data_IF_323622517050
#
_entry.id   IF_323622517050
#
_cell.length_a   1.000
_cell.length_b   1.000
_cell.length_c   1.000
_cell.angle_alpha   90.00
_cell.angle_beta   90.00
_cell.angle_gamma   90.00
#
_symmetry.space_group_name_H-M   'P 1'
#
loop_
_entity.id
_entity.type
_entity.pdbx_description
1 polymer ?
#
# COMPACT_ATOMS: atom_id res chain seq x y z
N UNK A 1 36.73 -3.60 6.98
CA UNK A 1 35.85 -4.38 6.14
C UNK A 1 35.87 -5.76 6.05
N UNK A 2 34.75 -6.39 6.33
CA UNK A 2 34.22 -7.59 6.85
C UNK A 2 33.07 -7.77 6.20
N UNK A 3 32.92 -8.78 4.97
CA UNK A 3 32.51 -8.98 3.78
C UNK A 3 30.86 -8.90 4.39
N UNK A 4 29.86 -8.02 3.66
CA UNK A 4 28.79 -8.38 3.94
C UNK A 4 28.11 -8.15 2.73
N UNK A 5 28.33 -9.36 1.69
CA UNK A 5 27.69 -9.62 0.37
C UNK A 5 26.44 -9.20 0.43
N UNK A 6 26.44 -8.21 -0.71
CA UNK A 6 24.96 -7.39 -0.82
C UNK A 6 23.73 -8.74 -1.51
N UNK A 7 22.69 -7.93 -1.25
CA UNK A 7 21.55 -8.08 -1.39
C UNK A 7 21.44 -8.90 -3.54
N UNK A 8 22.03 -8.46 -3.83
CA UNK A 8 21.90 -8.22 -5.35
C UNK A 8 22.76 -9.82 -5.78
N UNK A 9 23.18 -10.91 -5.53
CA UNK A 9 23.80 -11.81 -5.71
C UNK A 9 23.63 -12.80 -6.66
N UNK A 10 22.70 -13.69 -6.82
CA UNK A 10 22.42 -14.30 -8.09
C UNK A 10 21.15 -13.58 -8.82
N UNK A 11 22.05 -14.35 -10.27
CA UNK A 11 20.99 -13.96 -11.79
C UNK A 11 19.94 -14.14 -11.35
N UNK A 12 18.76 -13.62 -12.41
CA UNK A 12 17.27 -13.66 -12.14
C UNK A 12 16.90 -13.26 -13.46
N UNK A 13 15.20 -13.37 -13.38
CA UNK A 13 14.29 -13.20 -14.50
C UNK A 13 13.74 -11.73 -14.24
N UNK A 14 13.57 -11.15 -13.30
CA UNK A 14 13.00 -9.78 -13.00
C UNK A 14 13.85 -8.54 -13.45
N UNK A 15 13.65 -8.33 -14.39
CA UNK A 15 14.40 -6.84 -15.50
C UNK A 15 14.88 -5.91 -14.37
N UNK A 16 14.39 -5.50 -13.57
CA UNK A 16 14.09 -4.03 -12.75
C UNK A 16 15.28 -4.82 -11.66
N UNK A 17 15.00 -5.71 -11.00
CA UNK A 17 16.29 -6.88 -10.17
C UNK A 17 17.21 -6.70 -11.02
N UNK A 18 17.70 -7.07 -12.19
CA UNK A 18 18.97 -7.42 -12.83
C UNK A 18 19.55 -6.23 -13.59
N UNK A 19 18.72 -5.12 -13.55
CA UNK A 19 19.04 -3.79 -13.98
C UNK A 19 19.78 -2.99 -12.39
N UNK A 20 19.35 -2.97 -11.55
CA UNK A 20 20.22 -3.00 -9.92
C UNK A 20 20.84 -3.64 -9.89
N UNK A 21 21.46 -4.56 -9.99
CA UNK A 21 21.96 -5.57 -9.79
C UNK A 21 23.36 -5.50 -10.53
N UNK A 22 23.41 -5.35 -11.93
CA UNK A 22 24.22 -5.27 -12.73
C UNK A 22 24.40 -3.46 -13.27
N UNK A 23 24.31 -2.55 -12.71
CA UNK A 23 24.70 -1.19 -12.41
C UNK A 23 24.26 -0.07 -13.51
N UNK A 24 23.40 -0.46 -14.49
CA UNK A 24 23.27 -0.45 -16.00
C UNK A 24 23.45 1.03 -15.81
N UNK A 25 22.98 1.74 -14.79
CA UNK A 25 23.27 3.35 -15.03
C UNK A 25 23.07 3.95 -13.35
N UNK A 26 23.37 5.47 -13.17
CA UNK A 26 23.33 5.90 -11.80
C UNK A 26 22.37 5.78 -11.03
N UNK A 27 21.27 5.83 -11.55
CA UNK A 27 20.08 5.34 -10.98
C UNK A 27 20.31 4.13 -10.16
N UNK A 28 20.34 3.61 -11.20
CA UNK A 28 20.42 1.95 -10.60
C UNK A 28 21.60 1.30 -9.61
N UNK A 29 22.54 2.13 -9.55
CA UNK A 29 23.80 2.23 -8.56
C UNK A 29 23.03 2.94 -7.20
N UNK A 30 22.64 4.20 -7.29
CA UNK A 30 21.81 4.89 -6.24
C UNK A 30 20.53 3.86 -5.52
N UNK A 31 20.02 2.98 -6.83
CA UNK A 31 19.09 2.31 -6.12
C UNK A 31 19.37 0.90 -5.47
N UNK A 32 20.58 0.33 -5.60
CA UNK A 32 21.71 -0.61 -5.41
C UNK A 32 21.49 -0.40 -3.91
N UNK A 33 22.37 0.73 -3.53
CA UNK A 33 22.60 1.09 -2.21
C UNK A 33 21.65 1.55 -1.56
N UNK A 34 20.56 2.03 -1.97
CA UNK A 34 19.45 2.40 -0.96
C UNK A 34 18.71 1.15 -0.76
N UNK A 35 18.81 0.22 -1.78
CA UNK A 35 18.22 -0.87 -1.30
C UNK A 35 18.44 -1.87 -0.40
N UNK A 36 19.91 -1.81 -0.32
CA UNK A 36 21.08 -2.99 0.94
C UNK A 36 20.77 -1.93 2.52
N UNK A 37 20.82 -1.04 1.98
CA UNK A 37 20.72 0.14 3.41
C UNK A 37 19.12 -0.10 4.34
N UNK A 38 17.85 -0.25 3.01
CA UNK A 38 17.18 -1.22 3.63
C UNK A 38 16.64 -2.45 4.28
N UNK A 39 17.28 -3.35 3.43
CA UNK A 39 17.35 -4.59 3.58
C UNK A 39 18.77 -4.62 5.36
N UNK A 40 19.55 -3.73 5.55
CA UNK A 40 20.34 -3.83 6.40
C UNK A 40 19.62 -3.83 8.07
N UNK A 41 18.81 -2.86 7.76
CA UNK A 41 17.68 -2.03 8.80
C UNK A 41 16.88 -3.66 9.13
N UNK A 42 15.96 -3.80 8.15
CA UNK A 42 15.06 -4.97 7.80
C UNK A 42 15.33 -6.38 8.28
N UNK A 43 16.07 -6.86 7.31
CA UNK A 43 16.15 -8.26 7.27
C UNK A 43 15.97 -9.06 8.35
N UNK A 44 16.09 -8.99 9.61
CA UNK A 44 15.99 -9.58 11.02
C UNK A 44 14.59 -9.76 11.43
N UNK A 45 13.45 -9.20 10.35
CA UNK A 45 12.27 -9.55 11.10
C UNK A 45 11.55 -10.03 9.50
N UNK A 46 12.14 -10.43 8.33
CA UNK A 46 11.67 -10.69 7.23
C UNK A 46 11.70 -12.31 7.03
N UNK A 47 11.57 -12.22 6.12
CA UNK A 47 11.39 -14.31 5.80
C UNK A 47 12.37 -14.29 5.22
N UNK A 48 13.50 -15.32 5.80
CA UNK A 48 14.52 -15.77 5.13
C UNK A 48 14.44 -15.82 4.04
N UNK A 49 13.52 -16.72 2.81
CA UNK A 49 12.90 -16.84 1.59
C UNK A 49 13.15 -15.43 0.62
N UNK A 50 12.77 -14.29 1.13
CA UNK A 50 13.13 -13.11 0.73
C UNK A 50 14.26 -12.91 -0.55
N UNK A 51 15.61 -13.31 0.02
CA UNK A 51 16.59 -13.68 -0.53
C UNK A 51 16.83 -14.37 -1.95
N UNK A 52 15.99 -15.60 -1.80
CA UNK A 52 15.95 -16.48 -2.80
C UNK A 52 14.71 -15.94 -3.96
N UNK A 53 13.90 -15.31 -3.92
CA UNK A 53 12.62 -14.70 -4.03
C UNK A 53 12.80 -13.08 -5.24
N UNK A 54 13.59 -12.59 -4.91
CA UNK A 54 14.27 -10.74 -4.88
C UNK A 54 14.68 -11.18 -6.20
N UNK A 55 14.92 -12.37 -6.94
CA UNK A 55 15.69 -12.05 -8.42
C UNK A 55 14.37 -12.11 -8.98
N UNK A 56 13.19 -12.67 -9.14
CA UNK A 56 12.12 -13.13 -9.92
C UNK A 56 10.84 -12.85 -9.22
N UNK A 57 10.98 -12.15 -8.57
CA UNK A 57 9.74 -10.79 -8.04
C UNK A 57 10.04 -9.74 -6.63
N UNK A 58 10.70 -9.17 -7.67
CA UNK A 58 12.05 -8.09 -7.09
C UNK A 58 10.68 -6.95 -6.69
N UNK A 59 9.56 -5.96 -6.91
CA UNK A 59 8.94 -4.95 -6.29
C UNK A 59 8.33 -5.53 -5.54
N UNK A 60 7.44 -7.21 -5.16
CA UNK A 60 7.08 -7.19 -4.12
C UNK A 60 7.96 -7.79 -2.82
N UNK A 61 8.86 -8.34 -3.06
CA UNK A 61 9.97 -8.35 -1.75
C UNK A 61 10.67 -6.99 -1.56
N UNK A 62 10.91 -5.94 -2.73
CA UNK A 62 11.32 -4.97 -2.22
C UNK A 62 10.36 -4.18 -1.29
N UNK A 63 9.01 -4.27 -1.56
CA UNK A 63 7.83 -3.53 -0.42
C UNK A 63 7.86 -3.96 0.83
N UNK A 64 7.98 -5.28 0.91
CA UNK A 64 8.14 -6.05 2.26
C UNK A 64 9.39 -5.63 2.70
N UNK A 65 10.84 -5.02 2.35
CA UNK A 65 11.50 -4.98 2.80
C UNK A 65 11.65 -3.06 3.32
N UNK A 66 10.96 -2.65 2.17
CA UNK A 66 10.93 -1.31 2.23
C UNK A 66 9.43 -1.17 3.87
N UNK A 67 8.61 -1.73 3.70
CA UNK A 67 7.73 -1.68 4.58
C UNK A 67 7.89 -1.76 6.33
N UNK A 68 8.67 -2.69 5.96
CA UNK A 68 9.29 -3.39 7.45
C UNK A 68 10.33 -1.99 7.87
N UNK A 69 11.66 -1.43 7.24
CA UNK A 69 12.21 -0.22 6.82
C UNK A 69 11.38 0.40 7.75
N UNK A 70 10.72 0.83 7.00
CA UNK A 70 9.15 2.38 7.21
C UNK A 70 8.88 1.96 8.81
N UNK A 71 8.26 1.05 8.86
CA UNK A 71 7.64 0.94 10.34
C UNK A 71 8.76 0.90 11.04
N UNK A 72 10.05 0.26 11.39
CA UNK A 72 11.10 0.74 12.41
C UNK A 72 11.47 2.24 12.92
N UNK A 73 11.38 2.91 11.35
CA UNK A 73 11.51 4.28 11.07
C UNK A 73 10.57 5.28 12.14
N UNK A 74 9.18 4.78 11.93
CA UNK A 74 8.43 5.49 13.22
C UNK A 74 8.39 4.94 14.14
N UNK A 75 9.31 3.90 14.96
CA UNK A 75 9.64 3.62 16.41
C UNK A 75 9.10 2.31 16.85
N UNK A 76 7.97 1.79 15.45
CA UNK A 76 7.71 0.66 15.88
C UNK A 76 8.69 -0.38 16.53
N UNK A 77 7.84 -1.36 16.83
CA UNK A 77 8.89 -2.82 17.61
C UNK A 77 8.49 -3.88 16.69
N UNK A 78 9.54 -4.28 15.73
CA UNK A 78 9.27 -5.60 14.64
C UNK A 78 9.59 -6.73 15.53
N UNK A 79 9.07 -7.81 15.03
CA UNK A 79 9.28 -9.46 15.85
C UNK A 79 9.45 -9.81 14.46
N UNK A 80 10.29 -10.84 14.19
CA UNK A 80 10.01 -12.36 13.49
C UNK A 80 8.60 -12.84 13.08
N UNK A 81 8.14 -12.54 11.87
CA UNK A 81 6.89 -13.76 11.67
C UNK A 81 7.19 -14.85 12.07
N UNK A 82 6.05 -15.64 12.96
CA UNK A 82 6.48 -16.89 13.03
C UNK A 82 6.70 -18.03 12.55
N UNK A 83 6.76 -17.90 10.82
CA UNK A 83 6.87 -19.39 9.99
C UNK A 83 6.11 -18.52 8.30
N UNK A 84 6.86 -19.50 7.28
CA UNK A 84 6.68 -18.92 6.15
C UNK A 84 5.32 -18.77 5.68
N UNK A 85 4.32 -19.09 6.12
CA UNK A 85 2.91 -19.40 6.27
C UNK A 85 2.11 -18.34 6.66
N UNK A 86 2.97 -17.72 7.46
CA UNK A 86 1.93 -16.26 8.56
C UNK A 86 1.86 -15.27 7.70
N UNK A 87 1.27 -13.97 8.28
CA UNK A 87 1.82 -12.56 7.91
C UNK A 87 3.04 -11.93 7.37
N UNK A 88 3.38 -11.43 6.55
CA UNK A 88 4.71 -10.57 6.54
C UNK A 88 5.42 -10.11 7.75
N UNK A 89 4.48 -9.47 7.97
CA UNK A 89 5.19 -8.74 9.55
C UNK A 89 4.34 -8.44 10.96
N UNK A 90 5.00 -8.91 11.93
CA UNK A 90 4.86 -9.13 12.79
C UNK A 90 5.55 -7.67 13.89
N UNK A 91 4.44 -6.74 14.29
CA UNK A 91 4.53 -5.70 14.88
C UNK A 91 4.21 -6.39 16.49
N UNK A 92 5.09 -5.88 17.60
CA UNK A 92 5.02 -5.72 19.14
C UNK A 92 4.53 -4.24 19.64
N UNK A 93 3.23 -4.12 19.89
CA UNK A 93 2.52 -3.10 21.03
C UNK A 93 3.52 -3.20 22.53
N UNK A 94 3.18 -2.12 23.14
CA UNK A 94 3.93 -2.11 23.80
C UNK A 94 3.17 -2.98 25.12
N UNK A 95 1.94 -2.66 25.55
CA UNK A 95 1.19 -3.34 25.94
C UNK A 95 1.07 -5.01 26.10
N UNK A 96 2.28 -5.39 24.72
CA UNK A 96 2.37 -7.15 24.54
C UNK A 96 1.57 -7.75 23.31
N UNK A 97 0.55 -6.82 22.88
CA UNK A 97 -0.33 -7.19 22.07
C UNK A 97 0.92 -7.12 20.54
N UNK A 98 0.10 -8.54 19.37
CA UNK A 98 0.61 -8.29 18.14
C UNK A 98 -0.38 -7.15 17.38
N UNK A 99 -0.11 -6.66 16.25
CA UNK A 99 -0.31 -6.19 15.19
C UNK A 99 0.00 -6.76 13.90
N UNK A 100 -0.61 -7.20 12.93
CA UNK A 100 -0.22 -8.47 11.80
C UNK A 100 0.06 -7.46 11.12
N UNK A 101 0.83 -7.72 9.86
CA UNK A 101 0.40 -7.14 8.53
C UNK A 101 0.58 -7.34 7.06
N UNK A 102 0.11 -7.49 6.38
CA UNK A 102 0.51 -8.72 5.30
C UNK A 102 0.06 -7.42 3.88
N UNK A 103 1.83 -7.66 3.08
CA UNK A 103 1.86 -7.16 2.27
C UNK A 103 1.56 -7.42 0.61
N UNK A 104 1.02 -6.42 -0.25
CA UNK A 104 0.78 -6.72 -1.52
C UNK A 104 1.01 -5.84 -2.32
N UNK A 105 1.70 -5.91 -3.81
CA UNK A 105 2.00 -4.74 -5.10
C UNK A 105 0.64 -5.64 -5.68
N UNK A 106 0.15 -4.44 -6.40
CA UNK A 106 -1.07 -4.19 -7.11
C UNK A 106 -0.97 -4.10 -8.30
N UNK A 107 -0.86 -5.15 -9.18
CA UNK A 107 -0.34 -5.38 -10.77
C UNK A 107 -1.35 -4.53 -11.66
N UNK A 108 -0.78 -3.91 -12.70
CA UNK A 108 -1.54 -3.30 -13.84
C UNK A 108 -2.63 -4.07 -14.13
N UNK A 109 -3.01 -5.19 -14.21
CA UNK A 109 -4.00 -6.27 -14.41
C UNK A 109 -3.53 -6.82 -16.38
N UNK A 110 -4.73 -7.54 -16.33
CA UNK A 110 -4.86 -8.47 -18.05
C UNK A 110 -5.72 -7.32 -18.52
N UNK A 111 -5.97 -7.71 -20.02
CA UNK A 111 -7.25 -7.62 -20.73
C UNK A 111 -7.52 -6.63 -20.74
N UNK A 112 -8.98 -6.10 -20.57
CA UNK A 112 -9.42 -4.85 -21.05
C UNK A 112 -9.61 -3.68 -20.29
N UNK A 113 -9.44 -4.46 -18.77
CA UNK A 113 -9.23 -3.42 -17.90
C UNK A 113 -8.17 -3.56 -17.14
N UNK A 114 -6.98 -3.92 -18.03
CA UNK A 114 -5.41 -3.26 -17.41
C UNK A 114 -5.27 -1.99 -17.72
N UNK A 115 -4.62 -1.25 -16.49
CA UNK A 115 -3.96 0.15 -16.58
C UNK A 115 -2.71 0.08 -17.52
N UNK A 116 -2.93 0.74 -18.79
CA UNK A 116 -2.00 0.71 -19.79
C UNK A 116 -0.86 1.93 -19.42
N UNK A 117 0.34 1.56 -19.90
CA UNK A 117 0.88 2.88 -20.11
C UNK A 117 0.67 4.03 -20.97
N UNK A 118 0.72 5.33 -20.84
CA UNK A 118 0.60 6.10 -21.99
C UNK A 118 1.94 5.99 -22.49
N UNK A 119 1.44 6.57 -24.01
CA UNK A 119 2.19 6.42 -24.85
C UNK A 119 3.27 7.79 -25.01
N UNK A 120 4.21 7.89 -25.41
CA UNK A 120 5.33 8.54 -25.44
C UNK A 120 4.95 9.80 -26.19
N UNK A 121 4.19 10.57 -25.60
CA UNK A 121 3.77 12.20 -26.58
C UNK A 121 2.06 12.28 -26.29
N UNK A 122 1.59 10.88 -25.77
CA UNK A 122 0.15 11.00 -26.01
C UNK A 122 -0.24 11.74 -24.80
N UNK A 123 -1.52 12.49 -24.79
CA UNK A 123 -2.23 12.96 -23.42
C UNK A 123 -3.73 12.24 -23.48
N UNK A 124 -3.26 11.20 -22.30
CA UNK A 124 -4.63 10.44 -22.00
C UNK A 124 -5.17 10.72 -20.43
N UNK A 125 -6.41 10.49 -20.68
CA UNK A 125 -6.95 10.76 -19.52
C UNK A 125 -6.37 9.63 -18.26
N UNK A 126 -6.13 9.76 -16.83
CA UNK A 126 -5.89 9.19 -15.74
C UNK A 126 -7.01 7.98 -15.81
N UNK A 127 -7.08 6.73 -16.06
CA UNK A 127 -7.35 5.21 -16.13
C UNK A 127 -8.59 5.26 -14.37
N UNK A 128 -8.90 6.18 -13.68
CA UNK A 128 -9.63 6.00 -12.22
C UNK A 128 -10.11 4.96 -11.71
N UNK A 129 -11.13 4.44 -12.81
CA UNK A 129 -11.40 2.86 -12.48
C UNK A 129 -11.01 1.92 -12.98
N UNK A 130 -9.96 1.60 -13.80
CA UNK A 130 -9.41 0.64 -13.56
C UNK A 130 -8.24 0.67 -12.94
N UNK A 131 -7.75 1.32 -12.24
CA UNK A 131 -6.58 1.82 -11.51
C UNK A 131 -7.56 1.47 -9.88
N UNK A 132 -8.41 1.61 -9.62
CA UNK A 132 -9.50 1.11 -8.85
C UNK A 132 -9.88 -0.04 -8.37
N UNK A 133 -9.88 -0.72 -9.86
CA UNK A 133 -9.93 -2.76 -10.14
C UNK A 133 -8.82 -2.89 -9.58
N UNK A 134 -7.45 -2.43 -9.53
CA UNK A 134 -6.33 -2.86 -9.33
C UNK A 134 -6.39 -2.98 -7.91
N UNK A 135 -6.74 -2.29 -7.23
CA UNK A 135 -6.74 -1.87 -5.88
C UNK A 135 -7.56 -2.59 -4.70
N UNK A 136 -9.15 -3.15 -5.24
CA UNK A 136 -10.00 -3.68 -4.99
C UNK A 136 -9.65 -5.32 -5.20
N UNK A 137 -9.09 -5.95 -6.09
CA UNK A 137 -8.63 -6.92 -6.06
C UNK A 137 -7.67 -6.92 -5.20
N UNK A 138 -6.18 -6.53 -5.36
CA UNK A 138 -5.39 -6.66 -3.98
C UNK A 138 -6.02 -6.43 -2.80
N UNK A 139 -6.67 -5.67 -2.43
CA UNK A 139 -7.71 -5.53 -0.89
C UNK A 139 -8.27 -6.97 -0.94
N UNK A 140 -9.10 -7.66 -1.94
CA UNK A 140 -9.86 -8.73 -1.76
C UNK A 140 -9.33 -9.84 -1.22
N UNK A 141 -7.93 -9.95 -2.24
CA UNK A 141 -7.16 -11.12 -2.50
C UNK A 141 -6.62 -11.51 -0.96
N UNK A 142 -6.03 -10.24 -0.50
CA UNK A 142 -5.68 -10.64 1.25
C UNK A 142 -6.72 -10.44 2.11
N UNK A 143 -8.02 -10.10 2.25
CA UNK A 143 -8.84 -10.27 2.90
C UNK A 143 -9.18 -11.53 2.73
N UNK A 144 -9.33 -12.43 1.88
CA UNK A 144 -9.83 -14.35 1.76
C UNK A 144 -8.01 -14.69 2.61
N UNK A 145 -6.80 -13.88 2.49
CA UNK A 145 -6.09 -14.43 3.24
C UNK A 145 -5.99 -14.48 4.61
N UNK A 146 -6.34 -13.50 4.74
CA UNK A 146 -6.65 -13.15 6.21
C UNK A 146 -7.77 -13.92 6.89
N UNK A 147 -8.80 -14.45 6.38
CA UNK A 147 -9.95 -15.45 6.62
C UNK A 147 -8.94 -17.23 6.86
N UNK A 148 -8.27 -16.80 6.13
CA UNK A 148 -7.48 -18.35 5.96
C UNK A 148 -6.50 -18.18 7.28
N UNK A 149 -5.81 -17.53 7.52
CA UNK A 149 -4.88 -17.31 8.74
C UNK A 149 -5.60 -17.57 9.98
N UNK A 150 -6.82 -16.66 10.23
CA UNK A 150 -8.12 -16.50 10.88
C UNK A 150 -8.50 -18.44 11.42
N UNK A 151 -8.49 -18.95 10.13
CA UNK A 151 -8.99 -20.53 10.68
C UNK A 151 -8.13 -21.57 10.99
N UNK A 152 -6.06 -20.92 10.73
CA UNK A 152 -5.27 -21.22 11.11
C UNK A 152 -4.67 -20.95 12.43
N UNK A 153 -5.58 -20.21 12.94
CA UNK A 153 -4.78 -19.54 14.14
C UNK A 153 -3.59 -18.95 13.98
N UNK A 154 -3.44 -17.82 13.38
CA UNK A 154 -1.74 -17.93 12.70
C UNK A 154 -2.14 -15.80 14.01
N UNK A 155 -3.65 -15.44 13.49
CA UNK A 155 -3.74 -14.33 13.52
C UNK A 155 -4.92 -14.61 14.35
N UNK A 156 -5.33 -14.06 15.67
CA UNK A 156 -6.18 -13.79 17.30
C UNK A 156 -7.23 -12.82 16.26
N UNK A 157 -8.61 -13.31 16.87
CA UNK A 157 -9.34 -11.59 16.38
C UNK A 157 -9.52 -10.77 17.37
N UNK A 158 -8.26 -10.89 18.22
CA UNK A 158 -8.13 -9.71 19.48
C UNK A 158 -6.81 -9.12 18.78
N UNK A 159 -6.08 -9.08 17.78
CA UNK A 159 -5.32 -8.71 17.33
C UNK A 159 -5.62 -8.08 16.04
N UNK A 160 -5.23 -6.60 15.98
CA UNK A 160 -4.96 -5.83 14.49
C UNK A 160 -4.71 -6.39 13.39
N UNK A 161 -5.22 -6.19 12.19
CA UNK A 161 -4.68 -6.88 10.89
C UNK A 161 -5.01 -5.66 9.84
N UNK A 162 -3.40 -5.55 9.08
CA UNK A 162 -3.46 -4.42 8.54
C UNK A 162 -3.14 -4.97 7.11
N UNK A 163 -3.88 -4.65 5.82
CA UNK A 163 -3.59 -5.00 5.20
C UNK A 163 -2.56 -3.72 3.85
N UNK A 164 -1.28 -4.13 3.46
CA UNK A 164 -0.23 -3.08 3.20
C UNK A 164 -0.30 -3.16 1.81
N UNK A 165 -0.93 -2.34 1.66
CA UNK A 165 -0.77 -2.44 -0.44
C UNK A 165 0.03 -1.70 -1.04
N UNK A 166 0.77 -1.30 -1.99
CA UNK A 166 1.81 -1.14 -3.16
C UNK A 166 0.89 -0.81 -4.53
N UNK A 167 0.90 0.34 -4.71
CA UNK A 167 0.27 0.22 -6.13
C UNK A 167 1.47 0.85 -7.74
N UNK A 168 2.73 0.63 -7.03
CA UNK A 168 4.25 1.93 -7.69
C UNK A 168 3.86 0.73 -9.03
N UNK A 169 3.78 -0.39 -9.31
CA UNK A 169 3.60 -0.76 -10.69
C UNK A 169 2.30 -0.94 -11.38
N UNK A 170 1.56 -0.20 -11.08
CA UNK A 170 0.17 0.38 -11.65
C UNK A 170 0.69 1.58 -12.29
N UNK A 171 0.23 1.46 -13.82
CA UNK A 171 0.65 3.26 -14.58
C UNK A 171 -0.13 3.83 -13.84
N UNK A 172 0.27 5.27 -13.58
CA UNK A 172 -0.63 6.62 -13.11
C UNK A 172 -0.91 6.42 -12.10
N UNK A 173 -1.01 5.21 -11.10
CA UNK A 173 -1.41 5.15 -9.81
C UNK A 173 -0.90 6.33 -8.69
N UNK A 174 0.49 6.61 -9.06
CA UNK A 174 0.95 7.36 -8.45
C UNK A 174 0.43 9.17 -8.16
N UNK A 175 -0.50 9.42 -9.63
CA UNK A 175 -0.86 10.66 -9.63
C UNK A 175 -2.78 10.63 -8.92
N UNK A 176 -2.63 11.03 -7.75
CA UNK A 176 -3.49 11.05 -6.71
C UNK A 176 -4.54 12.41 -6.82
N UNK A 177 -5.82 12.32 -6.42
CA UNK A 177 -6.48 13.31 -6.32
C UNK A 177 -6.54 13.59 -4.66
N UNK A 178 -7.67 14.52 -4.56
CA UNK A 178 -7.76 15.54 -3.15
C UNK A 178 -8.26 14.37 -1.72
N UNK A 179 -9.10 13.05 -2.25
CA UNK A 179 -9.25 11.97 -1.55
C UNK A 179 -8.43 10.78 -2.29
N UNK A 180 -7.12 10.54 -1.27
CA UNK A 180 -6.88 8.73 -2.02
C UNK A 180 -7.27 8.25 -2.56
N UNK A 181 -7.27 7.51 -3.41
CA UNK A 181 -7.44 6.16 -4.59
C UNK A 181 -7.80 5.13 -3.49
N UNK A 182 -6.93 4.79 -2.79
CA UNK A 182 -7.12 3.44 -1.57
C UNK A 182 -8.47 4.11 -0.48
N UNK A 183 -8.63 5.49 -0.30
CA UNK A 183 -9.88 5.54 0.22
C UNK A 183 -11.42 5.83 -0.41
N UNK A 184 -11.43 5.89 -1.56
CA UNK A 184 -12.02 6.44 -2.85
C UNK A 184 -12.27 5.18 -3.24
N UNK A 185 -11.63 3.48 -3.38
CA UNK A 185 -11.88 2.28 -3.24
C UNK A 185 -12.77 1.72 -2.58
N UNK A 186 -12.48 2.13 -1.23
CA UNK A 186 -13.03 1.16 0.19
C UNK A 186 -14.02 2.06 0.60
N UNK A 187 -14.75 3.41 0.47
CA UNK A 187 -15.63 4.17 0.98
C UNK A 187 -16.24 4.56 -1.13
N UNK A 188 -17.44 5.10 -1.03
CA UNK A 188 -18.11 5.36 -1.99
C UNK A 188 -17.62 6.76 -2.47
N UNK A 189 -17.02 7.26 -2.37
CA UNK A 189 -16.25 8.91 -2.80
C UNK A 189 -15.56 8.49 -4.48
N UNK A 190 -16.60 9.65 -5.13
CA UNK A 190 -16.30 9.52 -6.27
C UNK A 190 -15.65 10.99 -7.05
N UNK A 191 -15.81 11.84 -7.78
CA UNK A 191 -14.64 13.19 -8.14
C UNK A 191 -15.48 13.88 -7.36
N UNK A 192 -14.61 15.17 -6.88
CA UNK A 192 -14.96 16.29 -6.49
C UNK A 192 -16.50 17.43 -7.42
N UNK A 193 -16.95 17.68 -6.60
CA UNK A 193 -18.10 18.80 -7.52
C UNK A 193 -17.68 20.03 -6.65
N UNK A 194 -17.87 20.94 -7.87
CA UNK A 194 -17.96 22.31 -7.60
C UNK A 194 -19.73 22.96 -7.47
N UNK A 195 -19.72 23.44 -6.25
CA UNK A 195 -21.34 24.31 -6.18
C UNK A 195 -20.74 25.23 -6.72
N UNK A 196 -21.91 26.26 -7.94
CA UNK A 196 -21.46 27.46 -8.49
C UNK A 196 -23.06 28.56 -8.37
N UNK A 197 -23.02 29.48 -7.53
CA UNK A 197 -23.78 30.38 -8.10
C UNK A 197 -24.16 30.76 -9.04
N UNK A 198 -25.37 30.72 -9.48
CA UNK A 198 -26.34 30.68 -10.84
C UNK A 198 -25.81 31.90 -11.41
N UNK A 199 -26.36 33.37 -9.63
CA UNK A 199 -26.08 34.77 -10.23
C UNK A 199 -24.62 35.22 -10.12
N UNK A 200 -23.70 34.68 -9.27
CA UNK A 200 -22.48 35.19 -9.28
C UNK A 200 -21.43 34.23 -10.44
N UNK A 201 -21.81 33.53 -10.68
CA UNK A 201 -20.62 32.25 -10.81
C UNK A 201 -19.40 32.00 -9.70
N UNK A 202 -19.62 32.14 -8.74
CA UNK A 202 -18.88 31.80 -7.66
C UNK A 202 -18.97 31.07 -6.91
N UNK A 203 -17.94 29.99 -6.49
CA UNK A 203 -17.72 28.74 -5.69
C UNK A 203 -18.55 28.95 -4.51
N UNK A 204 -20.29 28.42 -4.08
CA UNK A 204 -20.64 28.00 -3.00
C UNK A 204 -20.96 27.11 -2.26
N UNK A 205 -19.98 26.19 -2.29
CA UNK A 205 -19.65 25.55 -1.88
C UNK A 205 -18.88 23.93 -2.65
N UNK A 206 -18.36 23.05 -1.97
CA UNK A 206 -17.73 21.56 -2.71
C UNK A 206 -18.97 20.28 -2.21
N UNK A 207 -18.59 19.39 -2.91
CA UNK A 207 -18.88 18.03 -2.39
C UNK A 207 -18.19 16.53 -2.73
N UNK A 208 -18.82 15.56 -2.85
CA UNK A 208 -17.86 14.63 -3.64
C UNK A 208 -18.96 13.33 -4.50
N UNK A 209 -19.15 13.29 -5.56
CA UNK A 209 -19.92 12.23 -5.98
C UNK A 209 -20.33 10.76 -5.60
N UNK A 210 -21.13 10.19 -5.59
CA UNK A 210 -21.56 9.00 -4.67
C UNK A 210 -20.93 8.08 -5.87
N UNK A 211 -19.62 7.24 -5.82
CA UNK A 211 -19.50 6.02 -6.54
C UNK A 211 -19.11 4.88 -5.79
N UNK A 212 -20.67 4.16 -5.74
CA UNK A 212 -20.59 2.95 -4.53
C UNK A 212 -20.28 1.51 -5.49
N UNK A 213 -19.90 1.77 -6.80
CA UNK A 213 -19.57 0.58 -7.63
C UNK A 213 -18.47 1.14 -8.78
N UNK A 214 -17.56 0.72 -9.11
CA UNK A 214 -16.56 0.61 -10.36
C UNK A 214 -17.27 -0.54 -11.89
N UNK A 215 -17.29 -0.34 -13.00
CA UNK A 215 -18.09 -1.04 -13.55
C UNK A 215 -16.99 -2.11 -14.91
N UNK A 216 -16.33 -3.32 -14.60
CA UNK A 216 -15.45 -3.71 -15.71
C UNK A 216 -15.98 -3.13 -17.19
N UNK A 217 -15.30 -3.81 -18.19
CA UNK A 217 -15.84 -3.43 -19.26
C UNK A 217 -16.58 -4.73 -19.79
N UNK A 218 -16.12 -6.01 -19.30
CA UNK A 218 -17.27 -7.05 -18.66
C UNK A 218 -18.78 -6.43 -18.51
N UNK A 219 -19.10 -5.48 -17.94
CA UNK A 219 -20.40 -5.34 -17.33
C UNK A 219 -20.31 -5.35 -15.80
N UNK A 220 -19.44 -6.05 -15.18
CA UNK A 220 -19.36 -6.66 -14.06
C UNK A 220 -19.46 -5.39 -13.18
N UNK A 221 -20.36 -5.63 -12.20
CA UNK A 221 -20.33 -4.21 -10.88
C UNK A 221 -19.34 -4.87 -9.59
N UNK A 222 -17.88 -3.96 -9.67
CA UNK A 222 -17.23 -4.27 -8.03
C UNK A 222 -17.31 -2.89 -7.23
N UNK A 223 -18.40 -3.63 -6.07
CA UNK A 223 -18.28 -2.50 -4.97
C UNK A 223 -16.93 -1.56 -4.49
N UNK A 224 -17.19 -0.75 -4.22
CA UNK A 224 -16.12 0.54 -3.38
C UNK A 224 -16.74 0.74 -2.30
N UNK A 225 -17.50 -0.23 -1.35
CA UNK A 225 -17.94 0.50 -0.21
C UNK A 225 -17.08 -0.70 1.10
N UNK A 226 -16.20 -1.41 0.86
CA UNK A 226 -15.34 -2.69 1.69
C UNK A 226 -15.63 -2.43 2.90
N UNK A 227 -15.08 -0.81 3.18
CA UNK A 227 -15.26 -0.28 4.38
C UNK A 227 -16.56 -0.06 4.98
N UNK A 228 -17.32 -0.13 4.78
CA UNK A 228 -19.47 -0.01 4.93
C UNK A 228 -19.70 -1.44 5.44
N UNK A 229 -19.08 -2.36 4.58
CA UNK A 229 -19.51 -3.75 5.01
C UNK A 229 -19.02 -4.66 6.00
N UNK A 230 -19.79 -4.94 6.84
CA UNK A 230 -19.50 -5.75 8.15
C UNK A 230 -18.59 -6.95 8.28
N UNK A 231 -18.69 -7.87 6.61
CA UNK A 231 -17.37 -8.75 6.21
C UNK A 231 -16.43 -8.19 6.41
N UNK A 232 -15.38 -6.94 6.09
CA UNK A 232 -14.40 -6.66 6.27
C UNK A 232 -13.45 -6.37 7.76
N UNK A 233 -14.72 -6.18 8.66
CA UNK A 233 -14.58 -5.94 10.01
C UNK A 233 -13.29 -6.51 10.81
N UNK A 234 -12.55 -7.61 10.46
CA UNK A 234 -12.01 -8.27 10.74
C UNK A 234 -10.42 -7.13 10.07
N UNK A 235 -10.00 -6.75 9.60
CA UNK A 235 -9.28 -5.59 8.94
C UNK A 235 -9.00 -4.46 10.08
N UNK A 236 -8.06 -4.38 10.59
CA UNK A 236 -8.20 -2.90 11.27
C UNK A 236 -7.77 -1.41 9.89
N UNK A 237 -7.36 -2.10 8.95
CA UNK A 237 -7.01 -0.89 8.42
C UNK A 237 -6.23 -1.44 7.09
N UNK A 238 -5.70 -0.41 6.11
CA UNK A 238 -4.72 -0.38 4.88
C UNK A 238 -3.35 0.90 5.33
N UNK A 239 -2.65 -0.09 4.30
CA UNK A 239 -1.39 0.72 4.86
C UNK A 239 -1.79 1.19 2.95
N UNK A 240 -1.10 1.96 2.18
CA UNK A 240 -0.99 2.38 1.14
C UNK A 240 -0.02 3.19 0.27
N UNK A 241 0.76 2.87 -0.41
CA UNK A 241 1.83 3.64 -0.89
C UNK A 241 2.02 3.28 -2.58
N UNK A 242 2.64 4.23 -3.53
CA UNK A 242 3.28 3.85 -4.90
C UNK A 242 4.79 4.15 -5.00
N UNK A 243 5.38 4.06 -3.79
CA UNK A 243 6.89 4.05 -3.61
C UNK A 243 7.82 3.10 -4.62
N UNK A 244 8.83 3.07 -5.35
CA UNK A 244 9.57 1.77 -5.99
C UNK A 244 10.92 1.81 -5.34
N UNK A 245 11.58 1.34 -6.07
CA UNK A 245 13.36 1.59 -5.73
C UNK A 245 14.02 2.81 -6.27
N UNK A 246 12.94 3.17 -7.11
CA UNK A 246 13.90 4.83 -7.74
C UNK A 246 12.77 5.83 -6.89
N UNK A 247 11.83 5.63 -6.94
CA UNK A 247 11.08 7.01 -6.11
C UNK A 247 10.52 6.93 -4.96
N UNK A 248 11.21 7.14 -4.13
CA UNK A 248 11.07 7.39 -3.06
C UNK A 248 11.34 8.72 -2.06
N UNK A 249 10.66 9.42 -1.12
CA UNK A 249 11.17 10.62 -0.21
C UNK A 249 12.68 9.92 0.54
N UNK A 250 13.00 10.93 1.33
CA UNK A 250 14.41 10.83 2.13
C UNK A 250 13.96 10.46 3.37
N UNK A 251 12.87 10.78 4.39
CA UNK A 251 12.48 10.09 4.90
C UNK A 251 11.15 8.91 4.48
N UNK A 252 11.68 7.52 4.37
CA UNK A 252 10.92 6.77 4.10
C UNK A 252 9.51 6.46 4.57
N UNK A 253 9.25 6.47 5.88
CA UNK A 253 8.13 6.36 6.36
C UNK A 253 7.09 7.39 5.70
N UNK A 254 7.48 8.58 5.55
CA UNK A 254 6.63 9.63 4.86
C UNK A 254 6.25 9.17 3.44
N UNK A 255 6.30 7.97 3.11
CA UNK A 255 5.56 7.40 2.17
C UNK A 255 4.16 6.89 2.09
N UNK A 256 3.79 6.45 3.41
CA UNK A 256 2.87 5.82 3.48
C UNK A 256 1.70 6.79 4.11
N UNK A 257 0.39 6.07 3.43
CA UNK A 257 -0.65 6.25 4.08
C UNK A 257 -1.76 4.79 4.79
N UNK A 258 -1.98 5.20 6.24
CA UNK A 258 -2.83 4.87 6.80
C UNK A 258 -4.37 5.31 6.54
N UNK A 259 -5.21 3.78 6.38
CA UNK A 259 -6.48 4.23 6.18
C UNK A 259 -7.28 3.31 7.19
N UNK A 260 -7.78 4.10 8.20
CA UNK A 260 -8.58 2.96 9.42
C UNK A 260 -9.75 2.58 8.91
N UNK A 261 -10.22 1.26 8.43
CA UNK A 261 -11.46 0.79 8.86
C UNK A 261 -12.82 1.08 10.10
N UNK A 262 -13.32 1.90 9.38
CA UNK A 262 -14.79 2.69 10.28
C UNK A 262 -15.70 1.08 11.02
N UNK A 263 -15.06 0.49 10.44
CA UNK A 263 -16.00 -0.91 10.86
C UNK A 263 -15.17 -1.92 11.61
N UNK A 264 -13.72 -1.89 11.91
CA UNK A 264 -12.85 -2.08 12.44
C UNK A 264 -13.21 -3.32 13.79
N UNK A 265 -13.62 -4.23 14.37
CA UNK A 265 -13.58 -4.94 15.35
C UNK A 265 -12.69 -4.87 16.33
N UNK A 266 -11.24 -4.56 16.07
CA UNK A 266 -9.99 -4.34 16.38
C UNK A 266 -9.26 -3.15 16.17
N UNK A 267 -9.85 -1.86 16.32
CA UNK A 267 -8.87 -0.73 15.61
C UNK A 267 -7.59 -0.34 16.27
N UNK A 268 -7.01 -0.04 15.56
CA UNK A 268 -5.44 0.28 15.44
C UNK A 268 -6.37 1.85 16.32
N UNK A 269 -5.25 2.52 17.36
CA UNK A 269 -4.92 3.49 17.80
C UNK A 269 -4.93 4.94 17.03
N UNK A 270 -5.65 5.96 16.91
CA UNK A 270 -4.84 7.02 16.03
C UNK A 270 -3.80 7.35 16.18
N UNK A 271 -2.46 8.06 15.42
CA UNK A 271 -1.79 8.55 15.21
C UNK A 271 -0.47 7.16 15.73
N UNK A 272 -1.22 6.41 14.75
CA UNK A 272 -0.35 4.54 14.93
C UNK A 272 0.83 4.98 14.23
N UNK A 273 1.10 5.58 13.04
CA UNK A 273 2.08 5.30 12.66
C UNK A 273 3.03 6.90 12.83
N UNK A 274 2.20 8.02 13.20
CA UNK A 274 2.64 9.37 13.41
C UNK A 274 3.70 9.67 11.92
N UNK A 275 3.79 9.14 10.82
CA UNK A 275 4.28 9.53 10.29
C UNK A 275 3.04 9.73 9.07
N UNK A 276 3.99 10.30 7.36
CA UNK A 276 2.60 9.94 6.49
C UNK A 276 1.40 10.64 6.78
N UNK A 277 0.84 9.98 5.76
CA UNK A 277 -0.65 10.54 5.83
C UNK A 277 -1.77 9.68 6.72
N UNK A 278 -2.63 9.94 7.45
CA UNK A 278 -3.46 9.48 8.44
C UNK A 278 -4.81 9.55 8.30
N UNK A 279 -5.54 8.48 7.80
CA UNK A 279 -7.43 8.70 7.45
C UNK A 279 -8.09 7.99 8.25
N UNK A 280 -9.23 8.66 8.66
CA UNK A 280 -10.20 7.42 9.69
C UNK A 280 -11.54 8.65 9.40
N UNK A 281 -12.87 7.77 9.67
CA UNK A 281 -14.33 8.23 9.47
C UNK A 281 -14.78 8.44 10.69
N UNK A 282 -15.20 9.85 11.24
CA UNK A 282 -15.65 10.07 12.77
C UNK A 282 -17.22 11.23 12.17
N UNK A 283 -18.29 10.80 12.09
CA UNK A 283 -18.90 11.38 10.97
C UNK A 283 -18.64 11.34 9.72
N UNK A 284 -17.78 11.95 9.47
CA UNK A 284 -17.12 12.43 7.81
C UNK A 284 -15.77 11.94 7.76
N UNK A 285 -15.33 12.00 6.48
CA UNK A 285 -13.82 11.41 6.36
C UNK A 285 -13.08 12.67 6.67
N UNK A 286 -11.82 12.11 7.89
CA UNK A 286 -11.09 13.21 8.36
C UNK A 286 -9.95 12.63 7.76
N UNK A 287 -8.44 13.95 8.26
CA UNK A 287 -7.35 13.89 7.71
C UNK A 287 -6.31 13.85 8.61
N UNK A 288 -4.74 13.56 8.71
CA UNK A 288 -4.21 14.25 8.85
C UNK A 288 -2.64 13.63 8.37
N UNK A 289 -1.53 14.70 8.11
CA UNK A 289 -0.70 14.71 7.44
C UNK A 289 0.42 15.02 8.70
N UNK A 290 1.06 14.15 8.48
CA UNK A 290 2.32 14.01 10.00
C UNK A 290 3.49 14.74 9.30
N UNK A 291 3.58 15.29 8.21
CA UNK A 291 4.67 15.83 7.80
C UNK A 291 4.57 17.43 8.78
N UNK A 292 3.83 17.93 8.51
CA UNK A 292 3.31 19.53 8.67
C UNK A 292 3.55 19.70 10.14
N UNK A 293 4.21 18.65 11.26
CA UNK A 293 3.72 19.27 12.74
C UNK A 293 5.67 18.72 13.46
N UNK A 294 6.63 18.82 12.53
CA UNK A 294 7.93 19.09 13.23
C UNK A 294 8.60 19.86 12.63
#
# INVERSE_FOLDING_TARGET
>A
MTGTDGIFRTNGTDEVYCAIKDEINSHCQEAKIFVEELWRKAHKYLDSDILKELPVQFHQRFWEIYLAASLLETGLNLQHSSGRDGPDICIKADDGSKVWVEAVTASPGKGNDAVQEAEIGAVISVPDDQIKLRLLNAFAEKSRKYKRYREKNWVSSKEPYIIAINAAQVPSARLELEIPRIVRSLLPFGFQVLHLSRETSEVTGTSYEYQGEVIKESGTRIETTSFLNPEYSGISAVIYSCVDAFNYPTEISKALLLFHNPLATTPLPLGFLKKGYEYWVDEHLKNKNWHQDE
#
